data_IF_109743304604
#
_entry.id   IF_109743304604
#
_cell.length_a   1.000
_cell.length_b   1.000
_cell.length_c   1.000
_cell.angle_alpha   90.00
_cell.angle_beta   90.00
_cell.angle_gamma   90.00
#
_symmetry.space_group_name_H-M   'P 1'
#
loop_
_entity.id
_entity.type
_entity.pdbx_description
1 polymer ?
#
# COMPACT_ATOMS: atom_id res chain seq x y z
N UNK A 1 -1.35 6.03 17.97
CA UNK A 1 -0.67 7.41 17.52
C UNK A 1 -1.48 7.54 16.29
N UNK A 2 -2.01 7.95 15.75
CA UNK A 2 -2.86 8.23 14.32
C UNK A 2 -1.55 9.23 13.28
N UNK A 3 -1.13 8.23 12.30
CA UNK A 3 0.04 8.47 11.63
C UNK A 3 -0.70 9.07 10.36
N UNK A 4 -0.66 10.39 9.94
CA UNK A 4 -1.48 10.92 8.87
C UNK A 4 0.19 10.25 7.42
N UNK A 5 -0.74 9.92 6.17
CA UNK A 5 -0.23 9.14 5.42
C UNK A 5 -0.66 10.20 4.46
N UNK A 6 0.41 9.93 2.77
CA UNK A 6 -0.07 9.83 1.90
C UNK A 6 0.15 8.89 0.76
N UNK A 7 -0.91 7.79 -0.03
CA UNK A 7 -0.41 7.07 -0.43
C UNK A 7 -0.94 7.52 -2.34
N UNK A 8 0.56 7.35 -3.31
CA UNK A 8 0.07 7.59 -4.17
C UNK A 8 0.14 6.33 -5.32
N UNK A 9 -0.72 6.24 -6.06
CA UNK A 9 -1.12 5.71 -7.31
C UNK A 9 -0.97 6.45 -8.59
N UNK A 10 -0.72 5.82 -9.67
CA UNK A 10 -0.74 6.29 -10.96
C UNK A 10 -1.27 4.95 -11.91
N UNK A 11 -2.03 5.30 -12.65
CA UNK A 11 -2.44 4.80 -13.68
C UNK A 11 -1.64 4.64 -15.13
N UNK A 12 -0.91 4.24 -15.57
CA UNK A 12 0.05 4.61 -17.06
C UNK A 12 -1.06 4.75 -18.50
N UNK A 13 -2.22 3.64 -17.65
CA UNK A 13 -2.66 3.81 -19.29
C UNK A 13 -3.90 4.90 -19.01
N UNK A 14 -4.67 5.12 -18.33
CA UNK A 14 -5.09 6.18 -18.40
C UNK A 14 -4.56 7.13 -18.06
N UNK A 15 -3.46 7.45 -17.80
CA UNK A 15 -2.40 8.80 -17.57
C UNK A 15 -3.08 9.23 -16.39
N UNK A 16 -3.76 9.07 -15.17
CA UNK A 16 -4.32 9.45 -13.90
C UNK A 16 -3.43 9.00 -12.64
N UNK A 17 -3.18 9.97 -11.84
CA UNK A 17 -2.55 10.00 -10.86
C UNK A 17 -3.58 10.44 -9.40
N UNK A 18 -2.94 9.33 -8.23
CA UNK A 18 -3.90 9.67 -7.35
C UNK A 18 -3.16 10.11 -6.39
N UNK A 19 -3.40 11.31 -5.38
CA UNK A 19 -2.73 11.32 -3.84
C UNK A 19 -3.81 11.01 -2.51
N UNK A 20 -3.76 9.73 -2.23
CA UNK A 20 -5.03 9.82 -0.73
C UNK A 20 -4.54 9.82 0.21
N UNK A 21 -4.93 10.78 1.02
CA UNK A 21 -4.71 11.43 2.06
C UNK A 21 -5.64 10.77 3.05
N UNK A 22 -4.76 10.49 4.40
CA UNK A 22 -5.54 9.76 5.21
C UNK A 22 -4.89 9.68 6.88
N UNK A 23 -5.63 9.14 7.62
CA UNK A 23 -4.82 8.40 8.81
C UNK A 23 -4.67 6.70 8.45
N UNK A 24 -3.68 6.01 8.95
CA UNK A 24 -3.60 4.90 9.11
C UNK A 24 -3.75 4.29 10.41
N UNK A 25 -4.15 3.00 10.48
CA UNK A 25 -3.73 1.93 11.58
C UNK A 25 -3.93 1.08 11.22
N UNK A 26 -3.21 -0.20 12.17
CA UNK A 26 -3.01 -1.67 12.26
C UNK A 26 -4.34 -2.24 12.26
N UNK A 27 -4.52 -3.26 11.51
CA UNK A 27 -5.54 -4.01 11.96
C UNK A 27 -5.45 -5.17 13.22
N UNK A 28 -6.11 -4.95 14.40
CA UNK A 28 -5.75 -5.52 15.53
C UNK A 28 -6.43 -7.05 15.40
N UNK A 29 -7.34 -7.44 14.34
CA UNK A 29 -7.67 -8.41 14.77
C UNK A 29 -7.13 -9.89 14.18
N UNK A 30 -6.97 -10.43 14.81
CA UNK A 30 -6.12 -11.81 14.46
C UNK A 30 -7.01 -12.78 13.49
N UNK A 31 -8.00 -12.70 13.45
CA UNK A 31 -9.13 -13.47 12.82
C UNK A 31 -8.96 -13.05 11.42
N UNK A 32 -8.85 -11.63 10.74
CA UNK A 32 -9.13 -10.67 9.83
C UNK A 32 -7.60 -11.00 9.24
N UNK A 33 -6.56 -11.19 9.96
CA UNK A 33 -5.20 -10.75 9.63
C UNK A 33 -5.00 -12.43 9.12
N UNK A 34 -5.52 -13.19 10.09
CA UNK A 34 -4.93 -14.93 9.40
C UNK A 34 -5.57 -15.08 8.10
N UNK A 35 -6.88 -14.57 8.05
CA UNK A 35 -7.78 -15.27 7.35
C UNK A 35 -7.21 -14.22 5.58
N UNK A 36 -6.73 -12.89 5.95
CA UNK A 36 -6.06 -12.43 4.45
C UNK A 36 -4.48 -13.24 4.18
N UNK A 37 -3.66 -13.72 5.67
CA UNK A 37 -2.55 -14.10 5.08
C UNK A 37 -3.07 -15.79 4.33
N UNK A 38 -4.20 -16.59 4.84
CA UNK A 38 -4.52 -17.86 4.34
C UNK A 38 -4.84 -17.51 2.92
N UNK A 39 -5.52 -16.40 2.35
CA UNK A 39 -5.94 -16.63 1.30
C UNK A 39 -4.94 -15.83 0.23
N UNK A 40 -3.66 -15.04 0.80
CA UNK A 40 -2.04 -14.82 -0.22
C UNK A 40 -2.05 -16.03 -0.76
N UNK A 41 -1.70 -15.31 -2.00
CA UNK A 41 -0.90 -16.63 -3.19
C UNK A 41 0.66 -16.19 -2.25
N UNK A 42 1.35 -17.97 -2.50
CA UNK A 42 2.50 -18.25 -1.87
C UNK A 42 3.47 -17.47 -2.40
N UNK A 43 3.40 -17.08 -3.73
CA UNK A 43 4.70 -16.07 -4.15
C UNK A 43 4.54 -14.32 -3.57
N UNK A 44 3.17 -14.19 -2.85
CA UNK A 44 3.15 -13.41 -2.21
C UNK A 44 3.84 -13.44 -0.71
N UNK A 45 3.77 -14.00 -0.47
CA UNK A 45 3.73 -14.68 1.41
C UNK A 45 5.75 -15.01 1.20
N UNK A 46 6.25 -15.20 0.24
CA UNK A 46 7.45 -15.25 0.36
C UNK A 46 8.02 -13.96 0.80
N UNK A 47 7.37 -12.76 -0.16
CA UNK A 47 8.06 -11.30 0.33
C UNK A 47 8.65 -11.20 2.10
N UNK A 48 7.79 -12.33 2.62
CA UNK A 48 7.51 -11.93 4.09
C UNK A 48 8.86 -12.72 4.54
N UNK A 49 9.35 -13.41 4.21
CA UNK A 49 10.46 -14.57 4.51
C UNK A 49 11.93 -13.79 4.36
N UNK A 50 12.15 -12.47 4.23
CA UNK A 50 13.34 -11.75 4.28
C UNK A 50 14.29 -11.87 5.37
N UNK A 51 15.41 -12.50 4.80
CA UNK A 51 16.54 -12.42 5.84
C UNK A 51 17.11 -11.66 6.42
N UNK A 52 17.03 -10.53 5.13
CA UNK A 52 17.53 -8.60 5.75
C UNK A 52 16.49 -8.00 5.81
N UNK A 53 16.31 -6.91 6.63
CA UNK A 53 15.89 -5.70 6.63
C UNK A 53 15.44 -4.81 5.47
N UNK A 54 14.89 -4.09 4.89
CA UNK A 54 14.78 -3.62 3.13
C UNK A 54 15.80 -2.28 3.75
N UNK A 55 16.69 -2.47 2.73
CA UNK A 55 18.20 -1.33 2.58
C UNK A 55 19.47 -2.13 3.30
N UNK A 56 19.32 -2.95 3.69
CA UNK A 56 20.61 -3.79 4.18
C UNK A 56 21.49 -4.18 3.45
N UNK A 57 22.54 -3.46 3.08
CA UNK A 57 23.93 -4.20 2.56
C UNK A 57 24.19 -5.67 2.22
N UNK A 58 24.28 -5.89 1.06
CA UNK A 58 24.30 -7.40 0.74
C UNK A 58 25.69 -7.38 -0.11
N UNK A 59 26.52 -8.56 0.07
CA UNK A 59 27.62 -9.13 -0.30
C UNK A 59 27.25 -9.55 -1.93
N UNK A 60 25.96 -9.77 -2.21
CA UNK A 60 25.71 -10.36 -3.80
C UNK A 60 23.87 -10.12 -3.76
N UNK A 61 23.79 -9.66 -4.94
CA UNK A 61 22.12 -9.36 -5.24
C UNK A 61 21.59 -10.77 -5.33
N UNK A 62 22.27 -11.62 -5.22
CA UNK A 62 21.40 -13.12 -4.76
C UNK A 62 21.68 -13.74 -3.27
N UNK A 63 22.22 -12.35 -2.13
CA UNK A 63 21.91 -12.73 -0.98
C UNK A 63 21.06 -13.00 -0.30
N UNK A 64 19.79 -12.65 -0.88
CA UNK A 64 18.43 -12.61 -0.69
C UNK A 64 17.36 -14.00 -1.08
N UNK A 65 18.26 -14.49 -1.47
CA UNK A 65 17.23 -15.68 -2.47
C UNK A 65 16.80 -16.86 -1.39
N UNK A 66 15.72 -17.04 -1.58
CA UNK A 66 14.71 -18.37 -1.03
C UNK A 66 15.95 -19.71 -1.21
N UNK A 67 16.07 -20.54 -0.30
CA UNK A 67 16.08 -21.73 -0.24
C UNK A 67 14.48 -22.49 -0.17
N UNK A 68 15.34 -23.80 -0.55
CA UNK A 68 13.97 -25.08 -0.30
C UNK A 68 14.05 -25.41 1.08
N UNK A 69 14.00 -24.85 1.79
CA UNK A 69 13.92 -24.77 3.25
C UNK A 69 12.71 -23.59 3.93
N UNK A 70 12.86 -22.24 2.95
CA UNK A 70 12.05 -21.43 3.89
C UNK A 70 11.06 -21.43 2.24
N UNK A 71 10.78 -22.13 1.27
CA UNK A 71 9.67 -22.81 0.52
C UNK A 71 9.18 -23.77 1.30
N UNK A 72 9.74 -24.33 1.71
CA UNK A 72 8.61 -25.11 3.01
C UNK A 72 8.28 -24.66 4.43
N UNK A 73 8.58 -23.48 4.49
CA UNK A 73 8.33 -23.22 6.18
C UNK A 73 7.68 -21.90 5.25
N UNK A 74 6.85 -21.89 4.23
CA UNK A 74 6.25 -20.14 4.24
C UNK A 74 5.31 -19.28 5.05
N UNK A 75 4.83 -20.28 5.73
CA UNK A 75 3.87 -19.57 6.95
C UNK A 75 4.74 -18.90 8.10
N UNK A 76 6.13 -19.27 8.14
CA UNK A 76 6.93 -18.30 8.77
C UNK A 76 6.84 -17.18 8.71
N UNK A 77 6.71 -16.55 7.46
CA UNK A 77 6.24 -15.13 7.45
C UNK A 77 5.54 -14.46 7.48
N UNK A 78 4.28 -15.42 8.66
CA UNK A 78 3.29 -14.68 8.88
C UNK A 78 3.52 -13.82 9.98
N UNK A 79 4.56 -13.63 10.50
CA UNK A 79 5.29 -12.96 11.77
C UNK A 79 5.59 -11.51 11.11
N UNK A 80 5.67 -11.76 10.12
CA UNK A 80 6.46 -10.03 9.54
C UNK A 80 5.16 -9.69 8.50
N UNK A 81 4.13 -10.54 8.53
CA UNK A 81 2.94 -10.07 8.10
C UNK A 81 2.09 -9.26 8.95
N UNK A 82 1.20 -7.82 8.13
CA UNK A 82 0.07 -6.57 9.06
C UNK A 82 -0.30 -6.36 8.19
N UNK A 83 -1.68 -6.06 8.29
CA UNK A 83 -2.43 -5.29 7.96
C UNK A 83 -2.44 -3.72 8.01
N UNK A 84 -2.86 -2.58 6.81
CA UNK A 84 -2.89 -1.51 7.32
C UNK A 84 -3.78 -0.57 6.62
N UNK A 85 -4.69 -0.66 7.11
CA UNK A 85 -5.85 0.24 7.00
C UNK A 85 -5.05 1.96 6.61
N UNK A 86 -6.20 2.16 6.17
CA UNK A 86 -6.23 3.53 5.54
C UNK A 86 -7.86 4.24 5.98
N UNK A 87 -8.20 5.08 6.49
CA UNK A 87 -8.66 6.36 6.42
C UNK A 87 -9.09 7.21 6.02
N UNK A 88 -9.69 7.19 4.77
CA UNK A 88 -8.92 8.25 3.69
C UNK A 88 -10.04 9.49 4.05
N UNK A 89 -9.28 10.81 3.81
CA UNK A 89 -9.67 12.17 3.99
C UNK A 89 -10.00 12.66 3.00
N UNK A 90 -9.09 12.33 1.83
CA UNK A 90 -9.02 13.83 0.83
C UNK A 90 -8.21 12.89 -0.15
N UNK A 91 -8.70 13.30 -1.48
CA UNK A 91 -8.37 12.30 -2.77
C UNK A 91 -7.64 13.53 -3.58
N UNK A 92 -6.73 13.80 -3.93
CA UNK A 92 -5.93 14.39 -5.28
C UNK A 92 -6.18 14.23 -7.06
N UNK A 93 -6.96 13.91 -7.41
CA UNK A 93 -6.68 13.65 -8.89
C UNK A 93 -6.12 14.31 -10.25
N UNK A 94 -5.04 13.74 -10.41
CA UNK A 94 -4.26 14.38 -11.44
C UNK A 94 -4.60 13.92 -12.34
N UNK A 95 -5.10 14.27 -14.08
CA UNK A 95 -5.05 13.47 -15.38
C UNK A 95 -4.34 14.65 -16.03
N UNK A 96 -3.18 13.36 -16.63
CA UNK A 96 -2.37 14.28 -17.84
C UNK A 96 -2.44 14.50 -19.12
N UNK A 97 -3.13 15.18 -19.83
CA UNK A 97 -3.29 14.94 -20.78
C UNK A 97 -2.77 16.37 -21.47
N UNK A 98 -1.78 15.65 -22.87
CA UNK A 98 -0.99 17.11 -24.08
C UNK A 98 -2.00 18.09 -24.16
N UNK A 99 -3.30 17.70 -24.46
CA UNK A 99 -4.07 19.24 -23.91
C UNK A 99 -4.46 20.28 -23.17
N UNK A 100 -4.27 19.61 -22.15
CA UNK A 100 -3.93 20.39 -20.97
C UNK A 100 -4.28 19.03 -19.78
N UNK A 101 -3.71 19.51 -18.51
CA UNK A 101 -4.07 18.79 -17.56
C UNK A 101 -5.26 19.24 -16.98
N UNK A 102 -5.89 18.36 -15.89
CA UNK A 102 -7.09 18.56 -14.91
C UNK A 102 -6.83 17.92 -13.78
N UNK A 103 -7.24 18.56 -12.67
CA UNK A 103 -6.71 18.52 -11.40
C UNK A 103 -7.93 18.30 -10.80
N UNK A 104 -7.85 17.83 -9.30
CA UNK A 104 -9.20 17.63 -8.31
C UNK A 104 -9.13 17.28 -7.44
N UNK A 105 -9.82 18.53 -5.97
CA UNK A 105 -9.35 17.74 -4.90
C UNK A 105 -10.42 17.30 -4.41
N UNK A 106 -11.02 16.25 -4.23
CA UNK A 106 -12.22 15.67 -3.36
C UNK A 106 -11.83 15.60 -1.66
N UNK A 107 -12.79 15.97 -1.17
CA UNK A 107 -12.86 16.28 0.72
C UNK A 107 -13.91 15.40 0.82
N UNK A 108 -13.41 14.06 1.73
CA UNK A 108 -14.04 12.88 2.45
C UNK A 108 -14.22 12.78 3.78
N UNK A 109 -14.34 14.11 4.41
CA UNK A 109 -14.50 14.65 5.73
C UNK A 109 -16.10 13.44 6.53
N UNK A 110 -15.39 13.28 7.86
CA UNK A 110 -16.85 12.54 8.30
C UNK A 110 -17.75 12.94 8.61
N UNK A 111 -18.92 12.29 8.59
CA UNK A 111 -20.03 13.13 8.31
C UNK A 111 -20.37 14.28 8.10
N UNK A 112 -19.87 14.61 6.34
CA UNK A 112 -19.99 16.20 5.60
C UNK A 112 -20.26 15.42 4.82
N UNK A 113 -21.12 16.31 3.48
CA UNK A 113 -21.31 16.09 2.33
C UNK A 113 -20.04 16.04 1.43
N UNK A 114 -20.14 15.52 0.92
CA UNK A 114 -18.93 14.83 -0.31
C UNK A 114 -18.66 16.42 -0.66
N UNK A 115 -17.21 16.89 -0.81
CA UNK A 115 -16.97 18.41 -1.80
C UNK A 115 -15.60 17.98 -2.32
N UNK A 116 -15.72 18.82 -3.62
CA UNK A 116 -15.30 18.46 -4.63
C UNK A 116 -14.14 19.76 -5.17
N UNK A 117 -13.44 20.23 -5.60
CA UNK A 117 -12.46 21.42 -6.20
C UNK A 117 -11.66 21.12 -7.45
N UNK A 118 -12.15 21.87 -8.17
CA UNK A 118 -10.76 22.17 -9.56
C UNK A 118 -10.19 22.85 -8.94
N UNK A 119 -8.63 22.07 -9.33
CA UNK A 119 -7.51 23.02 -9.39
C UNK A 119 -6.85 23.18 -10.46
N UNK A 120 -5.90 24.52 -10.06
CA UNK A 120 -4.62 24.51 -11.18
C UNK A 120 -3.87 23.36 -11.40
N UNK A 121 -3.32 22.21 -12.51
CA UNK A 121 -2.61 21.26 -12.38
C UNK A 121 -1.50 21.99 -12.06
#
# INVERSE_FOLDING_TARGET
EESSVCALFYDKTNKTQLRIYGNIFIEGNKDIVLKKWNNSKEMSKLCYLNKYPPGHVLSSSKDYLYDDDDLKNIDKGFENFLIINLNVSKIDWLFLNHKGHERMMIDLQEDKEIKYNWLAP
#
